data_IF_732559235263
#
_entry.id   IF_732559235263
#
_cell.length_a   1.000
_cell.length_b   1.000
_cell.length_c   1.000
_cell.angle_alpha   90.00
_cell.angle_beta   90.00
_cell.angle_gamma   90.00
#
_symmetry.space_group_name_H-M   'P 1'
#
loop_
_entity.id
_entity.type
_entity.pdbx_description
1 polymer ?
#
# COMPACT_ATOMS: atom_id res chain seq x y z
N UNK A 1 12.70 -6.78 -19.57
CA UNK A 1 13.11 -5.97 -18.38
C UNK A 1 12.30 -5.79 -17.78
N UNK A 2 12.69 -6.42 -16.35
CA UNK A 2 11.47 -6.08 -15.29
C UNK A 2 12.07 -4.46 -14.91
N UNK A 3 10.59 -3.73 -14.32
CA UNK A 3 11.03 -2.74 -14.18
C UNK A 3 10.49 -2.69 -12.14
N UNK A 4 11.47 -2.21 -11.90
CA UNK A 4 10.89 -2.05 -10.33
C UNK A 4 10.48 -0.70 -9.79
N UNK A 5 9.20 -0.75 -8.79
CA UNK A 5 8.71 0.55 -8.40
C UNK A 5 8.89 1.19 -6.69
N UNK A 6 10.10 1.78 -6.65
CA UNK A 6 9.57 2.62 -5.70
C UNK A 6 8.79 2.81 -4.43
N UNK A 7 8.18 1.98 -3.72
CA UNK A 7 6.83 3.05 -3.02
C UNK A 7 6.84 3.77 -2.12
N UNK A 8 7.95 3.89 -1.72
CA UNK A 8 8.31 4.92 -0.59
C UNK A 8 8.01 6.97 -1.23
N UNK A 9 7.82 6.75 -2.97
CA UNK A 9 7.66 7.91 -3.97
C UNK A 9 6.33 7.74 -3.57
N UNK A 10 5.63 9.36 -3.82
CA UNK A 10 4.57 9.72 -4.19
C UNK A 10 3.76 8.69 -4.96
N UNK A 11 4.83 9.20 -6.14
CA UNK A 11 4.18 8.16 -7.54
C UNK A 11 4.08 6.86 -7.24
N UNK A 12 4.91 6.05 -6.81
CA UNK A 12 5.03 4.50 -6.95
C UNK A 12 4.38 3.78 -5.70
N UNK A 13 3.76 4.89 -4.76
CA UNK A 13 2.47 4.48 -3.91
C UNK A 13 1.85 4.72 -4.39
N UNK A 14 1.33 5.65 -5.45
CA UNK A 14 -0.35 5.78 -6.27
C UNK A 14 -0.20 4.72 -7.18
N UNK A 15 0.45 4.37 -7.89
CA UNK A 15 0.98 3.54 -9.11
C UNK A 15 0.60 2.08 -8.45
N UNK A 16 0.60 1.58 -6.73
CA UNK A 16 0.56 0.62 -6.44
C UNK A 16 -0.82 0.48 -5.98
N UNK A 17 -1.28 1.38 -5.00
CA UNK A 17 -2.25 1.83 -4.21
C UNK A 17 -3.55 2.72 -4.56
N UNK A 18 -3.10 3.11 -5.22
CA UNK A 18 -4.41 4.89 -5.90
C UNK A 18 -5.35 3.97 -6.54
N UNK A 19 -5.69 2.82 -6.67
CA UNK A 19 -6.95 2.02 -7.48
C UNK A 19 -7.82 1.53 -6.72
N UNK A 20 -8.87 1.29 -7.00
CA UNK A 20 -10.13 0.52 -5.84
C UNK A 20 -9.64 -1.11 -5.83
N UNK A 21 -9.48 -1.75 -6.78
CA UNK A 21 -9.06 -3.08 -6.62
C UNK A 21 -7.59 -3.38 -5.86
N UNK A 22 -6.76 -2.32 -5.47
CA UNK A 22 -5.71 -2.30 -4.43
C UNK A 22 -6.15 -1.99 -3.20
N UNK A 23 -7.26 -1.21 -2.97
CA UNK A 23 -7.79 -1.28 -1.07
C UNK A 23 -7.12 -2.24 -0.43
N UNK A 24 -7.20 -3.80 -0.59
CA UNK A 24 -7.72 -4.60 0.45
C UNK A 24 -5.40 -4.58 0.67
N UNK A 25 -4.87 -4.51 -0.69
CA UNK A 25 -3.86 -4.69 -0.50
C UNK A 25 -3.14 -3.57 1.00
N UNK A 26 -3.96 -2.55 0.37
CA UNK A 26 -3.01 -0.69 0.78
C UNK A 26 -3.51 -1.59 2.53
N UNK A 27 -4.51 -1.61 2.63
CA UNK A 27 -5.17 -2.51 3.94
C UNK A 27 -3.87 -3.17 4.90
N UNK A 28 -3.95 -4.13 4.05
CA UNK A 28 -2.83 -5.08 4.81
C UNK A 28 -1.63 -4.41 4.60
N UNK A 29 -0.94 -4.11 3.79
CA UNK A 29 -0.19 -3.58 4.19
C UNK A 29 0.12 -2.23 5.27
N UNK A 30 -0.80 -1.66 5.25
CA UNK A 30 -1.02 -0.72 6.47
C UNK A 30 -1.02 -1.28 8.10
N UNK A 31 -1.75 -2.42 7.98
CA UNK A 31 -2.40 -3.07 9.30
C UNK A 31 -0.06 -3.68 9.21
N UNK A 32 0.63 -4.07 8.82
CA UNK A 32 1.79 -4.75 8.63
C UNK A 32 2.39 -3.82 9.05
N UNK A 33 2.60 -2.45 8.93
CA UNK A 33 3.33 -1.12 9.15
C UNK A 33 2.61 -1.10 10.32
N UNK A 34 1.53 -0.75 10.80
CA UNK A 34 1.34 0.01 12.23
C UNK A 34 0.58 -0.59 13.06
N UNK A 35 1.49 -1.87 13.56
CA UNK A 35 1.18 -2.98 14.33
C UNK A 35 0.97 -2.45 15.38
N UNK A 36 0.08 -2.89 16.60
CA UNK A 36 0.17 -2.48 18.07
C UNK A 36 -0.17 -0.86 18.00
N UNK A 37 -0.01 0.08 17.00
CA UNK A 37 -0.88 1.50 16.68
C UNK A 37 -2.11 1.50 16.25
N UNK A 38 -2.62 1.22 14.98
CA UNK A 38 -3.90 0.61 13.96
C UNK A 38 -4.22 -0.43 13.79
N UNK A 39 -5.54 -1.06 13.52
CA UNK A 39 -6.24 -2.19 13.08
C UNK A 39 -7.46 -1.10 12.22
N UNK A 40 -7.02 -1.20 10.62
CA UNK A 40 -7.47 -1.08 9.62
C UNK A 40 -8.30 -1.86 9.33
N UNK A 41 -9.92 -1.51 9.05
CA UNK A 41 -10.90 -2.63 8.09
C UNK A 41 -11.24 -1.56 7.37
N UNK A 42 -12.30 -2.19 6.21
CA UNK A 42 -13.07 -1.95 5.45
C UNK A 42 -14.24 -1.27 5.59
#
# INVERSE_FOLDING_TARGET
MAKFINPFTDVGFKKIFGQEVSKDLLIDFLNDLLVDEKSITD
#
